data_IF_879494175410
#
_entry.id   IF_879494175410
#
_cell.length_a   1.000
_cell.length_b   1.000
_cell.length_c   1.000
_cell.angle_alpha   90.00
_cell.angle_beta   90.00
_cell.angle_gamma   90.00
#
_symmetry.space_group_name_H-M   'P 1'
#
loop_
_entity.id
_entity.type
_entity.pdbx_description
1 polymer ?
#
# COMPACT_ATOMS: atom_id res chain seq x y z
N UNK A 1 15.45 -3.23 9.13
CA UNK A 1 15.15 -1.78 8.94
C UNK A 1 15.26 -1.69 10.48
N UNK A 2 13.80 -1.58 10.80
CA UNK A 2 13.41 -0.69 12.28
C UNK A 2 14.60 -1.34 13.49
N UNK A 3 15.32 -2.45 13.09
CA UNK A 3 16.07 -2.98 14.49
C UNK A 3 17.34 -2.25 14.44
N UNK A 4 18.07 -1.25 13.25
CA UNK A 4 19.02 -1.17 12.90
C UNK A 4 19.01 0.33 12.91
N UNK A 5 17.77 0.78 12.99
CA UNK A 5 17.54 2.55 13.60
C UNK A 5 18.94 3.23 14.75
N UNK A 6 19.07 3.94 14.51
CA UNK A 6 20.00 4.37 15.54
C UNK A 6 18.87 5.36 17.02
N UNK A 7 19.41 5.02 17.94
CA UNK A 7 18.61 5.16 19.33
C UNK A 7 17.54 6.39 19.09
N UNK A 8 17.96 8.01 18.49
CA UNK A 8 17.31 8.88 18.68
C UNK A 8 16.43 8.67 17.22
N UNK A 9 16.31 8.23 16.31
CA UNK A 9 15.29 7.89 15.56
C UNK A 9 14.22 6.46 15.70
N UNK A 10 14.78 5.84 16.32
CA UNK A 10 13.69 4.56 17.19
C UNK A 10 13.00 4.94 17.68
N UNK A 11 11.48 4.86 17.34
CA UNK A 11 10.73 4.98 18.28
C UNK A 11 10.26 3.58 18.45
N UNK A 12 9.69 3.49 20.42
CA UNK A 12 9.64 2.17 20.64
C UNK A 12 8.69 1.12 19.78
N UNK A 13 8.55 -0.12 19.68
CA UNK A 13 7.67 -1.20 19.45
C UNK A 13 6.90 -1.56 20.48
N UNK A 14 5.76 -1.00 20.51
CA UNK A 14 4.44 -2.00 21.26
C UNK A 14 4.35 -3.16 21.12
N UNK A 15 4.40 -3.60 19.74
CA UNK A 15 4.28 -4.40 19.22
C UNK A 15 5.11 -4.95 17.69
N UNK A 16 5.73 -6.28 17.61
CA UNK A 16 6.57 -6.34 16.38
C UNK A 16 6.94 -7.87 16.46
N UNK A 17 5.88 -8.63 15.54
CA UNK A 17 5.63 -9.58 15.09
C UNK A 17 5.56 -9.97 13.35
N UNK A 18 5.55 -10.98 12.67
CA UNK A 18 5.68 -11.29 11.34
C UNK A 18 4.69 -10.25 10.56
N UNK A 19 3.58 -10.19 10.80
CA UNK A 19 2.82 -9.58 10.34
C UNK A 19 2.48 -7.93 10.65
N UNK A 20 2.74 -7.39 12.03
CA UNK A 20 2.51 -6.07 12.34
C UNK A 20 3.77 -5.41 12.98
N UNK A 21 4.06 -4.57 12.95
CA UNK A 21 4.86 -3.17 13.54
C UNK A 21 3.71 -2.21 14.45
N UNK A 22 3.38 -1.99 15.61
CA UNK A 22 2.62 -1.09 16.35
C UNK A 22 4.02 -0.51 16.99
N UNK A 23 4.15 0.78 16.47
CA UNK A 23 5.15 1.81 17.43
C UNK A 23 4.32 2.35 18.56
N UNK A 24 4.66 3.04 19.59
CA UNK A 24 4.76 3.64 20.93
C UNK A 24 3.56 5.13 20.70
N UNK A 25 4.16 5.45 19.05
CA UNK A 25 3.53 7.04 18.51
C UNK A 25 1.95 6.65 17.83
N UNK A 26 1.85 5.49 18.03
CA UNK A 26 0.72 4.83 17.28
C UNK A 26 0.34 4.82 15.86
N UNK A 27 1.72 4.95 15.42
CA UNK A 27 1.64 4.60 13.62
C UNK A 27 2.15 2.70 13.83
N UNK A 28 0.88 1.76 12.93
CA UNK A 28 1.21 0.96 12.51
C UNK A 28 1.38 0.48 11.10
N UNK A 29 2.19 -0.41 11.05
CA UNK A 29 2.37 -1.33 9.31
C UNK A 29 2.01 -2.51 9.65
N UNK A 30 0.96 -2.71 8.53
CA UNK A 30 0.68 -4.38 8.75
C UNK A 30 0.68 -4.96 6.97
N UNK A 31 1.30 -5.92 7.47
CA UNK A 31 1.73 -7.14 6.21
C UNK A 31 -0.09 -7.97 6.19
N UNK A 32 -0.73 -7.30 4.80
CA UNK A 32 -2.29 -8.20 4.61
C UNK A 32 -1.94 -9.04 3.51
N UNK A 33 -2.99 -10.36 3.17
CA UNK A 33 -2.87 -10.70 2.01
C UNK A 33 -4.17 -9.93 1.42
N UNK A 34 -3.83 -10.15 -0.24
CA UNK A 34 -4.53 -9.56 -1.17
C UNK A 34 -5.99 -10.18 -0.94
N UNK A 35 -6.89 -10.01 -0.46
CA UNK A 35 -8.09 -10.06 -0.28
C UNK A 35 -9.42 -9.17 -0.03
N UNK A 36 -10.64 -9.15 -0.74
CA UNK A 36 -11.55 -8.09 -0.78
C UNK A 36 -11.79 -7.24 0.08
N UNK A 37 -11.60 -7.96 0.98
CA UNK A 37 -11.74 -7.02 2.45
C UNK A 37 -10.29 -6.57 2.90
N UNK A 38 -9.17 -6.17 2.31
CA UNK A 38 -7.76 -5.90 2.84
C UNK A 38 -8.01 -4.61 2.85
N UNK A 39 -8.77 -4.05 1.75
CA UNK A 39 -8.73 -2.20 1.58
C UNK A 39 -9.66 -1.58 2.81
N UNK A 40 -10.42 -2.48 3.00
CA UNK A 40 -11.71 -2.08 4.40
C UNK A 40 -11.03 -1.77 5.72
N UNK A 41 -9.43 -1.91 5.74
CA UNK A 41 -9.03 -1.62 7.72
C UNK A 41 -9.34 -0.17 8.03
N UNK A 42 -9.67 -0.20 9.13
CA UNK A 42 -9.82 1.33 9.47
C UNK A 42 -8.00 2.24 9.35
N UNK A 43 -9.28 3.66 8.72
CA UNK A 43 -7.82 4.50 8.58
C UNK A 43 -7.03 4.61 7.69
N UNK A 44 -6.91 3.86 6.36
CA UNK A 44 -4.91 3.48 5.60
C UNK A 44 -4.67 4.90 5.39
N UNK A 45 -3.51 5.54 5.86
CA UNK A 45 -2.68 6.58 5.90
C UNK A 45 -1.71 6.22 4.69
N UNK A 46 -1.37 5.30 4.42
CA UNK A 46 -0.32 5.08 3.24
C UNK A 46 -0.84 3.40 2.77
N UNK A 47 -1.27 2.92 1.53
CA UNK A 47 -1.53 1.76 0.77
C UNK A 47 0.28 1.40 -0.15
N UNK A 48 0.51 0.01 0.43
CA UNK A 48 2.00 -0.50 -0.53
C UNK A 48 1.14 -1.73 -1.21
N UNK A 49 0.76 -1.54 -2.41
CA UNK A 49 0.99 -2.72 -3.38
C UNK A 49 2.20 -3.09 -4.07
N UNK A 50 2.52 -4.35 -3.79
CA UNK A 50 3.48 -4.80 -4.06
C UNK A 50 3.33 -5.83 -5.17
N UNK A 51 4.18 -6.07 -6.40
CA UNK A 51 3.81 -6.84 -7.37
C UNK A 51 2.54 -6.79 -8.10
N UNK A 52 1.87 -5.35 -7.83
CA UNK A 52 0.63 -5.27 -8.15
C UNK A 52 -0.14 -5.76 -9.67
N UNK A 53 1.05 -5.85 -10.29
CA UNK A 53 0.11 -6.96 -11.83
C UNK A 53 0.09 -8.12 -11.75
N UNK A 54 0.38 -9.16 -10.30
CA UNK A 54 0.25 -10.40 -10.44
C UNK A 54 -0.99 -10.51 -8.91
N UNK A 55 -1.30 -9.16 -8.70
CA UNK A 55 -2.66 -9.47 -7.73
C UNK A 55 -3.79 -9.93 -8.39
N UNK A 56 -4.47 -10.95 -7.79
CA UNK A 56 -5.90 -11.55 -8.12
C UNK A 56 -6.69 -10.75 -7.60
N UNK A 57 -7.99 -10.32 -8.30
CA UNK A 57 -8.74 -9.02 -8.09
C UNK A 57 -8.50 -8.22 -7.22
N UNK A 58 -7.53 -7.14 -8.21
CA UNK A 58 -6.99 -5.90 -7.44
C UNK A 58 -8.02 -5.32 -7.75
N UNK A 59 -8.60 -5.02 -8.83
CA UNK A 59 -9.56 -4.05 -9.00
C UNK A 59 -10.91 -3.83 -7.69
N UNK A 60 -11.27 -4.88 -7.17
CA UNK A 60 -11.96 -5.05 -5.75
C UNK A 60 -11.14 -4.43 -4.73
N UNK A 61 -9.61 -5.19 -4.70
CA UNK A 61 -8.96 -4.42 -3.51
C UNK A 61 -8.62 -3.13 -3.44
N UNK A 62 -8.48 -2.51 -4.79
CA UNK A 62 -8.59 -1.00 -4.86
C UNK A 62 -9.73 -0.22 -4.83
N UNK A 63 -10.91 -0.72 -5.57
CA UNK A 63 -11.85 -0.20 -4.89
C UNK A 63 -12.50 0.01 -3.80
N UNK A 64 -12.02 -1.25 -2.67
CA UNK A 64 -12.38 -1.14 -1.32
C UNK A 64 -11.24 -0.31 -0.61
N UNK A 65 -10.35 -0.03 -1.33
CA UNK A 65 -9.30 1.33 -0.32
C UNK A 65 -9.50 2.56 -0.76
N UNK A 66 -9.95 2.83 -1.78
CA UNK A 66 -10.45 4.02 -2.46
C UNK A 66 -10.79 4.69 -1.59
N UNK A 67 -12.14 4.60 -0.93
CA UNK A 67 -12.65 5.45 0.27
C UNK A 67 -11.70 6.12 1.43
N UNK A 68 -10.63 5.24 1.97
CA UNK A 68 -9.59 5.62 2.95
C UNK A 68 -9.05 6.27 2.51
N UNK A 69 -8.12 6.24 1.40
CA UNK A 69 -7.14 7.03 0.63
C UNK A 69 -7.69 8.23 0.32
N UNK A 70 -8.89 8.35 0.00
CA UNK A 70 -9.72 9.77 -0.63
C UNK A 70 -9.82 10.96 0.85
N UNK A 71 -9.75 10.53 2.25
CA UNK A 71 -9.35 11.26 3.11
C UNK A 71 -8.09 12.05 3.65
N UNK A 72 -6.99 11.52 2.90
CA UNK A 72 -5.67 12.03 2.73
C UNK A 72 -4.80 10.82 3.23
N UNK A 73 -5.25 9.69 2.95
CA UNK A 73 -3.79 8.69 2.27
C UNK A 73 -3.68 8.60 1.09
N UNK A 74 -2.10 8.28 1.02
CA UNK A 74 -1.30 8.39 0.16
C UNK A 74 -1.43 6.63 -0.81
N UNK A 75 -0.54 6.20 -1.57
CA UNK A 75 -0.74 4.99 -2.33
C UNK A 75 0.92 4.99 -3.02
N UNK A 76 1.53 3.66 -3.03
CA UNK A 76 2.71 3.28 -3.89
C UNK A 76 1.96 2.25 -4.44
N UNK A 77 2.61 1.99 -5.95
CA UNK A 77 2.44 0.73 -6.38
C UNK A 77 3.95 0.48 -6.95
N UNK A 78 3.87 -0.70 -6.87
CA UNK A 78 5.47 -1.23 -7.11
C UNK A 78 4.64 -2.57 -7.88
N UNK A 79 5.80 -2.99 -9.24
CA UNK A 79 5.28 -3.95 -9.50
C UNK A 79 6.59 -4.11 -11.35
N UNK A 80 7.05 -5.49 -11.35
CA UNK A 80 7.15 -5.84 -12.94
C UNK A 80 5.98 -6.20 -13.82
N UNK A 81 6.62 -5.53 -14.99
CA UNK A 81 5.30 -5.99 -16.02
C UNK A 81 4.40 -7.29 -16.15
N UNK A 82 3.73 -7.37 -16.30
CA UNK A 82 2.62 -8.92 -16.74
C UNK A 82 1.96 -8.66 -17.16
N UNK A 83 2.32 -7.70 -19.26
CA UNK A 83 1.64 -7.82 -20.23
C UNK A 83 0.59 -6.67 -20.10
N UNK A 84 0.28 -6.37 -21.15
CA UNK A 84 -0.46 -5.11 -21.83
C UNK A 84 -2.10 -5.47 -21.63
N UNK A 85 -2.74 -4.46 -20.60
CA UNK A 85 -4.43 -4.30 -20.49
C UNK A 85 -4.66 -4.74 -19.03
N UNK A 86 -3.77 -5.29 -18.05
CA UNK A 86 -3.97 -5.83 -17.03
C UNK A 86 -4.18 -4.34 -16.14
N UNK A 87 -4.86 -4.41 -15.01
CA UNK A 87 -4.39 -3.23 -13.92
C UNK A 87 -3.38 -2.18 -13.78
N UNK A 88 -2.22 -3.13 -13.33
CA UNK A 88 -1.10 -1.70 -13.77
C UNK A 88 -0.89 -1.06 -14.64
N UNK A 89 -0.69 -1.89 -15.54
CA UNK A 89 -0.14 -1.50 -17.12
C UNK A 89 -0.94 -0.19 -17.37
N UNK A 90 -2.94 -0.56 -17.29
CA UNK A 90 -3.41 1.04 -17.52
C UNK A 90 -3.23 1.78 -16.78
N UNK A 91 -3.25 1.94 -15.10
CA UNK A 91 -2.74 2.52 -14.38
C UNK A 91 -0.95 3.72 -15.06
N UNK A 92 -0.42 3.13 -14.73
CA UNK A 92 1.08 3.31 -15.37
C UNK A 92 0.57 4.30 -16.74
N UNK A 93 0.16 3.93 -17.53
CA UNK A 93 -0.15 4.58 -18.73
C UNK A 93 -0.88 5.74 -18.64
N UNK A 94 -1.87 5.85 -17.72
CA UNK A 94 -2.55 6.92 -17.42
C UNK A 94 -1.88 7.61 -16.78
N UNK A 95 -1.27 7.37 -15.59
CA UNK A 95 -0.29 8.23 -15.04
C UNK A 95 0.46 8.78 -15.85
N UNK A 96 1.39 7.87 -17.11
CA UNK A 96 2.38 8.92 -18.35
C UNK A 96 1.66 9.93 -18.95
N UNK A 97 0.22 9.41 -19.16
CA UNK A 97 -0.42 10.30 -19.94
C UNK A 97 -1.28 11.47 -19.38
N UNK A 98 -0.86 12.06 -17.68
CA UNK A 98 -1.33 12.59 -16.71
C UNK A 98 -2.57 12.52 -16.71
N UNK A 99 -3.30 11.41 -16.79
CA UNK A 99 -4.72 10.81 -16.90
C UNK A 99 -5.32 10.91 -15.64
N UNK A 100 -4.47 10.66 -14.48
CA UNK A 100 -4.53 10.40 -12.92
C UNK A 100 -3.46 11.16 -12.17
N UNK A 101 -3.82 11.08 -11.02
CA UNK A 101 -2.88 11.57 -9.84
C UNK A 101 -1.42 11.05 -9.64
N UNK A 102 -1.68 9.79 -10.01
CA UNK A 102 -0.15 9.00 -10.28
C UNK A 102 1.02 9.63 -11.01
N UNK A 103 2.30 9.79 -10.17
CA UNK A 103 3.55 10.19 -10.48
C UNK A 103 4.24 9.00 -10.63
N UNK A 104 4.86 8.80 -11.97
CA UNK A 104 6.10 8.24 -12.52
C UNK A 104 7.40 8.49 -12.63
#
# INVERSE_FOLDING_TARGET
MYQALPAWLKVEATEDNKLSLVLANGSQVKAVSSSPTAGRSEALTLLVLDEAAFIDKIDDIWAAAQPALSTGGDVVVLSTPNGIGNWFHELWQKAELKQNDFKT
#
